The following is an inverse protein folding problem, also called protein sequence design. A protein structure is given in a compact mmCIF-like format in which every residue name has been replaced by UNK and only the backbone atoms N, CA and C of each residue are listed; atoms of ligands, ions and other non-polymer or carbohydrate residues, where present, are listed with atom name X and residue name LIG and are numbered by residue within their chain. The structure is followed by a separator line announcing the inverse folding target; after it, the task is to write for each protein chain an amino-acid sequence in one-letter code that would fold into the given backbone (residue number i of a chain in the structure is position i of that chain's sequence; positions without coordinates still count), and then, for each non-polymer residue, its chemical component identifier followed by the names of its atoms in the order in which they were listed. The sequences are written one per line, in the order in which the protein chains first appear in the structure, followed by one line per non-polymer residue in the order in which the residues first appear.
data_IF_774828765407
#
_entry.id   IF_774828765407
#
_cell.length_a   1.000
_cell.length_b   1.000
_cell.length_c   1.000
_cell.angle_alpha   90.00
_cell.angle_beta   90.00
_cell.angle_gamma   90.00
#
_symmetry.space_group_name_H-M   'P 1'
#
loop_
_entity.id
_entity.type
_entity.pdbx_description
1 polymer ?
#
# COMPACT_ATOMS: atom_id res chain seq x y z
N UNK A 1 -0.51 9.58 -6.54
CA UNK A 1 -1.59 9.45 -6.26
C UNK A 1 -1.75 8.61 -5.05
N UNK A 2 -2.02 8.45 -3.98
CA UNK A 2 -1.58 7.83 -2.76
C UNK A 2 -2.76 6.61 -2.38
N UNK A 3 -3.96 6.91 -3.20
CA UNK A 3 -4.82 6.14 -2.63
C UNK A 3 -5.63 6.17 -1.26
N UNK A 4 -5.59 7.23 -0.21
CA UNK A 4 -6.13 7.98 0.75
C UNK A 4 -5.33 7.39 1.66
N UNK A 5 -3.63 6.84 1.45
CA UNK A 5 -2.80 6.36 2.28
C UNK A 5 -1.92 7.41 2.71
N UNK A 6 -1.59 8.37 3.85
CA UNK A 6 -0.24 9.28 4.09
C UNK A 6 0.77 9.48 3.28
N UNK A 7 1.28 10.61 2.40
CA UNK A 7 2.24 10.12 1.35
C UNK A 7 3.74 9.97 2.15
N UNK A 8 4.01 10.01 3.66
CA UNK A 8 5.41 9.06 4.36
C UNK A 8 4.87 8.08 4.59
N UNK A 9 3.36 7.64 4.82
CA UNK A 9 3.52 6.05 4.79
C UNK A 9 3.39 5.53 3.90
N UNK A 10 3.36 5.61 2.21
CA UNK A 10 3.02 5.34 0.85
C UNK A 10 4.52 5.24 0.86
N UNK A 11 5.38 6.47 1.16
CA UNK A 11 7.04 6.11 0.75
C UNK A 11 7.62 5.57 1.47
N UNK A 12 7.49 4.86 2.66
CA UNK A 12 8.43 4.30 3.20
C UNK A 12 7.54 2.46 3.19
N UNK A 13 6.67 2.75 2.94
CA UNK A 13 6.19 1.25 1.90
C UNK A 13 7.11 0.77 0.41
N UNK A 14 6.69 1.78 -0.35
CA UNK A 14 7.64 2.09 -1.55
C UNK A 14 9.33 1.67 -1.08
N UNK A 15 9.51 2.57 -0.14
CA UNK A 15 10.92 2.05 0.54
C UNK A 15 11.52 0.92 1.13
N UNK A 16 10.39 0.02 1.36
CA UNK A 16 10.67 -0.88 2.04
C UNK A 16 10.85 -2.37 0.78
N UNK A 17 9.88 -2.22 -0.43
CA UNK A 17 9.30 -3.67 -1.04
C UNK A 17 10.40 -2.78 -2.36
N UNK A 18 11.24 -1.76 -2.29
CA UNK A 18 12.27 -1.65 -3.17
C UNK A 18 13.90 -2.28 -2.67
N UNK A 19 13.89 -2.15 -0.90
CA UNK A 19 14.83 -3.42 -0.84
C UNK A 19 14.56 -4.65 -0.57
N UNK A 20 13.54 -4.74 -1.21
CA UNK A 20 13.53 -6.94 -0.58
C UNK A 20 13.30 -7.40 -2.50
N UNK A 21 14.29 -8.21 -2.24
CA UNK A 21 14.33 -8.87 -3.65
C UNK A 21 14.05 -9.75 -4.24
N UNK A 22 13.03 -10.38 -2.98
CA UNK A 22 12.13 -11.53 -3.20
C UNK A 22 10.74 -11.43 -3.60
N UNK A 23 10.43 -9.93 -3.46
CA UNK A 23 9.35 -9.56 -3.32
C UNK A 23 9.51 -9.15 -5.01
N UNK A 24 8.26 -10.10 -5.52
CA UNK A 24 8.12 -9.63 -6.96
C UNK A 24 6.81 -8.54 -7.31
N UNK A 25 6.02 -8.46 -6.68
CA UNK A 25 4.80 -8.04 -7.00
C UNK A 25 4.23 -7.45 -5.50
N UNK A 26 3.76 -5.82 -5.16
CA UNK A 26 2.81 -5.94 -4.22
C UNK A 26 1.42 -5.49 -4.77
N UNK A 27 0.22 -5.74 -4.26
CA UNK A 27 -1.10 -5.34 -5.03
C UNK A 27 -1.56 -5.00 -3.56
N UNK A 28 -1.85 -3.45 -4.18
CA UNK A 28 -3.44 -3.10 -2.87
C UNK A 28 -4.61 -3.29 -3.69
N UNK A 29 -5.20 -3.77 -2.53
CA UNK A 29 -6.49 -4.30 -2.23
C UNK A 29 -7.24 -3.63 -1.17
N UNK A 30 -8.66 -3.87 -1.04
CA UNK A 30 -9.31 -3.69 -0.41
C UNK A 30 -10.34 -2.63 -0.43
N UNK A 31 -10.24 -1.64 0.90
CA UNK A 31 -11.39 -0.25 0.95
C UNK A 31 -10.29 0.60 0.41
N UNK A 32 -8.95 0.77 0.10
CA UNK A 32 -8.06 1.88 -0.32
C UNK A 32 -8.32 1.80 -1.96
N UNK A 33 -8.00 0.85 -2.26
CA UNK A 33 -7.84 0.40 -3.67
C UNK A 33 -9.38 0.72 -4.46
N UNK A 34 -11.05 0.50 -3.96
CA UNK A 34 -12.22 1.02 -3.97
C UNK A 34 -12.28 2.24 -3.82
N UNK A 35 -11.52 3.14 -3.06
CA UNK A 35 -11.97 4.16 -2.79
C UNK A 35 -12.87 4.48 -1.77
N UNK A 36 -13.41 3.42 -1.01
CA UNK A 36 -14.38 3.59 -0.30
C UNK A 36 -13.72 3.43 1.23
N UNK A 37 -12.62 3.82 1.56
CA UNK A 37 -11.47 3.98 2.96
C UNK A 37 -12.15 5.11 3.66
N UNK A 38 -11.83 4.96 5.00
CA UNK A 38 -12.41 5.94 5.76
C UNK A 38 -10.76 5.76 6.60
N UNK A 39 -10.77 7.46 7.35
CA UNK A 39 -9.57 7.82 7.96
C UNK A 39 -8.66 6.39 9.04
N UNK A 40 -9.80 5.88 9.64
CA UNK A 40 -8.96 4.57 10.09
C UNK A 40 -9.21 3.47 9.46
N UNK A 41 -9.26 3.16 8.54
CA UNK A 41 -9.20 1.96 7.46
C UNK A 41 -7.49 1.03 7.53
N UNK A 42 -7.81 0.24 7.18
CA UNK A 42 -6.43 -0.82 6.97
C UNK A 42 -5.75 -0.15 5.66
N UNK A 43 -4.45 -1.06 5.16
CA UNK A 43 -3.89 -0.72 4.23
C UNK A 43 -3.99 -2.47 3.98
N UNK A 44 -4.91 -2.92 2.58
CA UNK A 44 -4.64 -4.07 2.66
C UNK A 44 -3.71 -4.33 1.21
N UNK A 45 -2.41 -5.47 1.75
CA UNK A 45 -1.94 -5.95 0.50
C UNK A 45 -1.37 -7.11 0.25
N UNK A 46 -1.52 -7.57 -0.70
CA UNK A 46 -1.00 -8.87 -1.23
C UNK A 46 0.07 -9.10 -1.81
N UNK A 47 0.69 -9.84 -1.48
CA UNK A 47 2.67 -10.12 -2.01
C UNK A 47 2.59 -11.35 -2.92
N UNK A 48 3.26 -11.58 -3.52
CA UNK A 48 3.56 -12.18 -5.01
C UNK A 48 5.26 -12.17 -5.25
#
# INVERSE_FOLDING_TARGET
MSYGISPTVFERLMAYFAGEEDIQKVVLFGSRARGTARYNSDIDLCID
#
